data_IF_990034705411
#
_entry.id   IF_990034705411
#
_cell.length_a   1.000
_cell.length_b   1.000
_cell.length_c   1.000
_cell.angle_alpha   90.00
_cell.angle_beta   90.00
_cell.angle_gamma   90.00
#
_symmetry.space_group_name_H-M   'P 1'
#
loop_
_entity.id
_entity.type
_entity.pdbx_description
1 polymer ?
#
# COMPACT_ATOMS: atom_id res chain seq x y z
N UNK A 1 -39.84 -29.85 -41.36
CA UNK A 1 -39.80 -30.65 -39.95
C UNK A 1 -38.95 -30.39 -39.53
N UNK A 2 -37.84 -29.61 -38.80
CA UNK A 2 -36.65 -30.20 -38.09
C UNK A 2 -37.21 -29.94 -36.68
N UNK A 3 -36.79 -30.73 -35.90
CA UNK A 3 -37.13 -30.46 -34.19
C UNK A 3 -35.74 -30.32 -33.83
N UNK A 4 -36.17 -29.34 -32.73
CA UNK A 4 -35.48 -28.56 -31.90
C UNK A 4 -34.82 -29.35 -30.84
N UNK A 5 -33.47 -28.99 -31.20
CA UNK A 5 -32.18 -29.29 -30.04
C UNK A 5 -32.13 -28.21 -28.96
N UNK A 6 -33.06 -28.44 -27.70
CA UNK A 6 -32.53 -27.39 -26.84
C UNK A 6 -31.19 -27.78 -26.23
N UNK A 7 -30.34 -27.30 -26.25
CA UNK A 7 -29.30 -27.50 -25.15
C UNK A 7 -29.29 -26.79 -23.66
N UNK A 8 -29.67 -27.50 -22.96
CA UNK A 8 -29.65 -26.85 -21.65
C UNK A 8 -27.98 -26.23 -21.46
N UNK A 9 -27.67 -25.49 -21.53
CA UNK A 9 -26.34 -24.52 -20.45
C UNK A 9 -26.26 -25.18 -19.17
N UNK A 10 -25.09 -26.27 -18.86
CA UNK A 10 -24.94 -26.36 -17.04
C UNK A 10 -24.65 -25.17 -16.20
N UNK A 11 -26.01 -24.89 -15.56
CA UNK A 11 -25.79 -24.23 -14.14
C UNK A 11 -24.49 -24.56 -13.30
N UNK A 12 -22.99 -23.46 -13.86
CA UNK A 12 -22.15 -23.67 -13.07
C UNK A 12 -22.97 -23.20 -11.67
N UNK A 13 -22.58 -24.22 -10.79
CA UNK A 13 -23.06 -23.82 -9.48
C UNK A 13 -21.71 -23.32 -8.87
N UNK A 14 -21.32 -22.26 -8.72
CA UNK A 14 -20.37 -21.65 -7.65
C UNK A 14 -20.60 -22.09 -6.34
N UNK A 15 -19.72 -22.99 -6.19
CA UNK A 15 -19.46 -24.07 -4.92
C UNK A 15 -18.75 -22.39 -4.18
N UNK A 16 -19.49 -21.90 -2.98
CA UNK A 16 -19.08 -21.30 -2.08
C UNK A 16 -17.98 -21.96 -1.48
N UNK A 17 -16.64 -21.95 -1.62
CA UNK A 17 -15.79 -22.93 -1.29
C UNK A 17 -15.12 -21.53 -0.17
N UNK A 18 -15.54 -21.44 1.01
CA UNK A 18 -14.91 -21.04 2.24
C UNK A 18 -13.28 -20.37 2.08
N UNK A 19 -13.19 -18.88 1.46
CA UNK A 19 -11.85 -18.95 1.42
C UNK A 19 -10.86 -19.67 2.83
N UNK A 20 -10.07 -20.25 2.50
CA UNK A 20 -9.41 -20.80 3.89
C UNK A 20 -8.39 -20.05 4.01
N UNK A 21 -8.31 -18.80 4.31
CA UNK A 21 -7.21 -17.78 5.02
C UNK A 21 -6.35 -18.37 5.79
N UNK A 22 -4.76 -18.68 5.62
CA UNK A 22 -4.16 -19.66 6.46
C UNK A 22 -4.06 -18.87 8.08
N UNK A 23 -4.01 -20.30 8.89
CA UNK A 23 -4.03 -19.71 10.23
C UNK A 23 -2.95 -18.57 10.41
N UNK A 24 -3.08 -17.70 10.83
CA UNK A 24 -1.70 -17.07 11.79
C UNK A 24 -1.06 -15.99 10.21
N UNK A 25 -2.52 -15.41 9.92
CA UNK A 25 -2.48 -13.98 9.09
C UNK A 25 -2.06 -12.93 9.73
N UNK A 26 -0.83 -12.42 9.55
CA UNK A 26 -0.76 -10.41 9.87
C UNK A 26 -0.70 -10.05 9.03
N UNK A 27 -1.21 -8.76 9.08
CA UNK A 27 -0.93 -7.14 8.63
C UNK A 27 0.18 -6.31 8.97
N UNK A 28 0.83 -5.86 7.71
CA UNK A 28 2.09 -4.94 8.34
C UNK A 28 1.36 -4.09 7.35
N UNK A 29 1.25 -2.49 8.02
CA UNK A 29 0.98 -1.09 7.71
C UNK A 29 2.17 0.03 7.81
N UNK A 30 2.86 0.09 6.32
CA UNK A 30 3.47 1.20 5.94
C UNK A 30 2.54 2.37 6.42
N UNK A 31 2.77 3.31 7.93
CA UNK A 31 2.41 4.15 7.82
C UNK A 31 3.44 5.64 7.82
N UNK A 32 4.60 6.04 7.27
CA UNK A 32 5.42 6.59 7.49
C UNK A 32 6.21 8.30 6.63
N UNK A 33 4.89 7.80 5.37
CA UNK A 33 4.90 9.04 4.97
C UNK A 33 4.21 10.18 5.09
N UNK A 34 4.55 11.54 4.37
CA UNK A 34 3.82 12.81 5.16
C UNK A 34 2.37 13.37 4.06
N UNK A 35 2.84 13.05 2.93
CA UNK A 35 1.75 12.99 1.61
C UNK A 35 2.00 14.58 1.20
N UNK A 36 2.95 15.43 1.19
CA UNK A 36 2.91 17.11 1.02
C UNK A 36 2.39 18.07 -0.09
N UNK A 37 1.86 17.12 -0.90
CA UNK A 37 1.35 17.30 -1.85
C UNK A 37 -0.59 17.88 -1.81
N UNK A 38 -0.83 17.31 -0.57
CA UNK A 38 -2.41 17.38 -0.41
C UNK A 38 -2.35 18.60 0.55
N UNK A 39 -1.45 19.49 0.77
CA UNK A 39 -1.47 20.70 1.99
C UNK A 39 -2.41 21.28 1.16
N UNK A 40 -3.67 22.25 2.25
CA UNK A 40 -3.49 22.03 3.61
C UNK A 40 -3.80 21.12 4.01
N UNK A 41 -4.69 19.89 3.59
CA UNK A 41 -4.93 18.89 3.89
C UNK A 41 -4.32 17.90 5.08
N UNK A 42 -3.27 17.88 4.37
CA UNK A 42 -1.97 16.99 5.15
C UNK A 42 -0.65 18.05 5.36
N UNK A 43 -0.03 18.21 6.74
CA UNK A 43 0.92 18.55 7.04
C UNK A 43 1.76 17.65 7.48
N UNK A 44 2.92 18.26 8.28
CA UNK A 44 3.86 17.14 8.78
C UNK A 44 3.15 16.61 10.41
N UNK A 45 2.29 17.21 10.56
CA UNK A 45 1.32 17.10 12.18
C UNK A 45 0.43 16.01 11.86
N UNK A 46 0.03 16.16 10.71
CA UNK A 46 -1.38 15.33 10.34
C UNK A 46 -1.27 15.15 9.22
N UNK A 47 -0.35 13.55 8.88
CA UNK A 47 -0.49 12.93 7.40
C UNK A 47 -1.45 12.98 6.67
N UNK A 48 -1.03 12.17 5.45
CA UNK A 48 -2.16 11.94 4.16
C UNK A 48 -3.07 10.89 4.53
N UNK A 49 -2.24 9.80 5.29
CA UNK A 49 -2.87 8.67 5.68
C UNK A 49 -4.16 8.59 6.72
N UNK A 50 -4.11 9.76 7.99
CA UNK A 50 -4.83 9.92 9.04
C UNK A 50 -5.93 10.70 8.53
N UNK A 51 -6.49 11.03 7.00
CA UNK A 51 -7.08 12.14 6.57
C UNK A 51 -8.43 11.52 5.86
N UNK A 52 -9.52 11.74 6.18
CA UNK A 52 -10.60 11.38 5.01
C UNK A 52 -10.64 11.78 4.06
N UNK A 53 -9.64 11.83 3.11
CA UNK A 53 -9.50 12.69 1.71
C UNK A 53 -10.80 12.35 0.81
N UNK A 54 -11.65 11.09 0.71
CA UNK A 54 -12.48 10.79 -0.26
C UNK A 54 -13.86 11.30 0.30
N UNK A 55 -14.09 12.25 1.89
CA UNK A 55 -15.09 12.51 2.31
C UNK A 55 -15.79 11.20 3.17
N UNK A 56 -15.45 10.19 3.07
CA UNK A 56 -16.52 9.00 3.15
C UNK A 56 -16.68 8.51 4.75
N UNK A 57 -15.95 9.41 5.68
CA UNK A 57 -16.11 9.69 7.46
C UNK A 57 -15.06 8.72 7.67
N UNK A 58 -14.10 8.23 6.91
CA UNK A 58 -13.04 7.15 7.28
C UNK A 58 -11.63 7.91 6.52
N UNK A 59 -10.76 7.59 7.58
CA UNK A 59 -9.02 7.66 7.15
C UNK A 59 -8.93 6.79 5.99
N UNK A 60 -7.58 7.43 5.34
CA UNK A 60 -6.99 6.33 4.63
C UNK A 60 -6.42 4.81 4.89
N UNK A 61 -5.83 4.95 6.48
CA UNK A 61 -5.37 4.00 7.47
C UNK A 61 -6.38 3.24 7.88
N UNK A 62 -7.69 3.98 8.49
CA UNK A 62 -9.08 2.69 8.85
C UNK A 62 -9.47 2.44 7.53
N UNK A 63 -9.69 2.94 6.24
CA UNK A 63 -9.69 1.99 5.25
C UNK A 63 -8.98 0.87 4.91
N UNK A 64 -7.76 1.20 4.77
CA UNK A 64 -6.62 -0.02 4.47
C UNK A 64 -7.11 -1.25 5.74
N UNK A 65 -7.41 -0.68 7.06
CA UNK A 65 -7.80 -1.82 8.14
C UNK A 65 -9.36 -2.90 7.57
N UNK A 66 -10.22 -1.86 6.78
CA UNK A 66 -11.54 -2.30 6.44
C UNK A 66 -11.34 -3.21 5.38
N UNK A 67 -10.98 -2.64 4.64
CA UNK A 67 -10.70 -3.74 3.58
C UNK A 67 -10.08 -5.30 3.79
N UNK A 68 -9.34 -5.54 4.92
CA UNK A 68 -9.24 -6.82 5.55
C UNK A 68 -9.85 -7.66 6.61
N UNK A 69 -11.23 -7.10 6.82
CA UNK A 69 -12.07 -7.98 7.01
C UNK A 69 -12.39 -8.99 6.89
N UNK A 70 -12.43 -10.05 7.22
CA UNK A 70 -12.80 -11.62 7.31
C UNK A 70 -11.45 -11.93 6.50
N UNK A 71 -10.54 -11.61 6.45
CA UNK A 71 -8.94 -12.33 6.14
C UNK A 71 -7.90 -12.05 7.46
N UNK A 72 -7.76 -10.85 8.44
CA UNK A 72 -7.10 -10.89 9.45
C UNK A 72 -7.83 -9.93 11.08
N UNK A 73 -7.96 -10.79 11.59
CA UNK A 73 -8.10 -9.92 12.56
C UNK A 73 -7.37 -8.96 13.66
N UNK A 74 -8.15 -7.82 13.69
CA UNK A 74 -7.72 -6.56 14.39
C UNK A 74 -5.99 -6.76 15.33
N UNK A 75 -6.23 -8.03 15.81
CA UNK A 75 -5.25 -8.01 17.06
C UNK A 75 -4.04 -8.94 16.22
N UNK A 76 -3.82 -9.16 14.83
CA UNK A 76 -2.81 -9.54 14.10
C UNK A 76 -2.22 -7.98 13.44
N UNK A 77 -2.58 -7.13 13.22
CA UNK A 77 -2.20 -5.58 12.32
C UNK A 77 -0.79 -5.26 13.18
N UNK A 78 -0.25 -4.69 12.76
CA UNK A 78 1.21 -4.21 12.97
C UNK A 78 1.17 -3.06 12.56
N UNK A 79 1.26 -2.02 12.79
CA UNK A 79 1.68 -0.64 12.15
C UNK A 79 3.17 -0.13 12.38
N UNK A 80 3.83 0.08 11.25
CA UNK A 80 5.16 0.67 11.23
C UNK A 80 4.53 2.53 11.32
N UNK A 81 5.09 3.11 11.75
CA UNK A 81 5.06 4.57 11.74
C UNK A 81 6.17 5.27 12.86
N UNK A 82 6.23 6.93 12.20
CA UNK A 82 6.82 7.62 12.86
C UNK A 82 6.65 7.92 14.39
N UNK A 83 7.31 7.82 15.56
CA UNK A 83 7.12 8.20 17.12
C UNK A 83 5.89 9.22 16.46
N UNK A 84 6.29 10.00 16.06
CA UNK A 84 4.97 11.93 16.40
C UNK A 84 3.63 11.13 15.61
N UNK A 85 3.59 9.88 15.45
CA UNK A 85 2.14 9.75 14.77
C UNK A 85 1.36 8.49 15.39
N UNK A 86 2.32 8.22 16.77
CA UNK A 86 1.89 6.77 17.55
C UNK A 86 0.59 6.92 18.23
N UNK A 87 0.23 8.15 18.59
CA UNK A 87 -1.13 8.77 19.06
C UNK A 87 -2.54 8.65 18.42
N UNK A 88 -2.01 9.50 17.27
CA UNK A 88 -3.13 9.42 16.20
C UNK A 88 -3.41 8.02 15.83
N UNK A 89 -2.68 6.97 15.36
CA UNK A 89 -2.80 5.50 15.28
C UNK A 89 -3.59 5.00 16.32
N UNK A 90 -3.12 5.35 17.57
CA UNK A 90 -3.88 4.53 18.43
C UNK A 90 -5.54 4.91 18.56
N UNK A 91 -5.76 6.26 18.11
CA UNK A 91 -6.96 6.88 18.36
C UNK A 91 -7.85 6.41 17.15
N UNK A 92 -7.41 6.41 15.93
CA UNK A 92 -7.76 6.04 14.48
C UNK A 92 -8.02 4.98 14.69
N UNK A 93 -7.93 3.87 14.84
CA UNK A 93 -7.14 2.14 15.22
C UNK A 93 -7.16 1.69 16.57
N UNK A 94 -8.21 1.80 17.36
CA UNK A 94 -7.91 1.49 18.62
C UNK A 94 -8.31 -0.39 18.98
N UNK A 95 -8.30 -0.94 17.91
CA UNK A 95 -8.23 -2.64 17.94
C UNK A 95 -7.21 -3.33 17.37
N UNK A 96 -5.58 -1.96 17.53
CA UNK A 96 -4.62 -2.56 17.25
C UNK A 96 -4.02 -2.84 18.83
N UNK A 97 -3.38 -3.72 18.86
CA UNK A 97 -2.46 -3.93 20.13
C UNK A 97 -1.11 -3.12 20.11
N UNK A 98 -1.37 -2.07 21.39
CA UNK A 98 -0.07 -1.23 21.41
C UNK A 98 1.25 -1.28 21.40
N UNK A 99 1.59 -2.76 21.64
CA UNK A 99 2.80 -3.12 21.24
C UNK A 99 3.26 -3.30 19.73
N UNK A 100 1.92 -3.55 18.95
CA UNK A 100 2.09 -3.67 17.79
C UNK A 100 2.12 -2.31 17.01
N UNK A 101 2.59 -1.57 17.81
CA UNK A 101 2.71 -0.14 17.28
C UNK A 101 3.69 0.10 16.60
N UNK A 102 5.15 0.00 15.86
CA UNK A 102 6.48 0.20 15.87
C UNK A 102 6.39 1.51 15.64
N UNK A 103 7.34 2.34 16.34
CA UNK A 103 7.78 3.74 16.29
C UNK A 103 8.64 3.88 15.87
N UNK A 104 8.99 4.16 14.71
CA UNK A 104 10.50 4.18 13.97
C UNK A 104 11.31 5.75 14.57
N UNK A 105 12.33 5.67 14.91
CA UNK A 105 13.25 6.73 15.58
C UNK A 105 13.58 7.60 14.36
N UNK A 106 13.79 6.70 13.36
CA UNK A 106 14.39 7.79 12.58
C UNK A 106 14.07 6.95 10.87
N UNK A 107 13.49 7.95 9.88
CA UNK A 107 13.22 7.69 8.52
C UNK A 107 14.08 6.86 7.55
N UNK A 108 14.01 5.38 7.32
CA UNK A 108 15.57 4.48 7.33
C UNK A 108 14.61 3.92 5.76
N UNK A 109 13.40 4.14 5.12
CA UNK A 109 12.66 3.98 4.07
C UNK A 109 11.76 2.42 4.38
N UNK A 110 11.82 1.38 3.19
CA UNK A 110 10.42 0.59 3.67
C UNK A 110 11.88 -0.92 4.04
N UNK A 111 12.53 -0.96 3.61
CA UNK A 111 13.37 -2.25 4.16
C UNK A 111 13.41 -2.34 5.55
N UNK A 112 14.44 -1.38 6.30
CA UNK A 112 14.23 -1.52 7.97
C UNK A 112 12.84 -1.58 8.52
N UNK A 113 11.71 -0.92 7.97
CA UNK A 113 10.37 -0.82 7.96
C UNK A 113 10.04 -2.13 8.54
N UNK A 114 9.98 -2.80 7.34
CA UNK A 114 8.98 -4.15 7.25
C UNK A 114 9.98 -5.20 7.91
N UNK A 115 11.84 -5.24 7.91
CA UNK A 115 12.38 -5.47 8.64
C UNK A 115 12.17 -6.01 9.49
N UNK A 116 12.18 -5.09 10.71
CA UNK A 116 11.43 -4.48 11.83
C UNK A 116 9.98 -5.54 12.55
N UNK A 117 9.30 -4.84 11.74
CA UNK A 117 7.82 -5.79 12.12
C UNK A 117 8.00 -7.13 11.34
N UNK A 118 8.83 -7.81 10.88
CA UNK A 118 8.72 -9.30 10.65
C UNK A 118 9.74 -9.91 11.26
N UNK A 119 10.58 -9.43 11.66
CA UNK A 119 11.05 -9.57 12.91
C UNK A 119 10.36 -9.91 14.63
N UNK A 120 9.90 -8.88 14.79
CA UNK A 120 8.50 -8.73 15.51
C UNK A 120 7.31 -9.92 15.43
N UNK A 121 6.94 -9.97 14.26
CA UNK A 121 5.72 -10.81 14.39
C UNK A 121 6.75 -12.43 14.48
N UNK A 122 7.84 -13.08 13.76
CA UNK A 122 8.53 -14.21 14.10
C UNK A 122 8.62 -14.35 15.84
N UNK A 123 8.82 -13.31 16.41
CA UNK A 123 9.02 -13.75 17.65
C UNK A 123 7.79 -14.16 18.44
N UNK A 124 6.66 -13.79 17.66
CA UNK A 124 4.94 -13.98 18.27
C UNK A 124 4.85 -14.98 17.45
N UNK A 125 4.57 -15.08 16.26
CA UNK A 125 4.42 -16.18 15.22
C UNK A 125 5.85 -16.78 14.94
N UNK A 126 6.13 -17.86 14.60
CA UNK A 126 7.00 -18.33 13.74
C UNK A 126 6.90 -18.96 12.61
N UNK A 127 5.59 -19.34 12.30
CA UNK A 127 5.23 -19.42 11.14
C UNK A 127 4.30 -18.70 10.17
N UNK A 128 3.80 -17.74 10.63
CA UNK A 128 3.19 -16.31 10.03
C UNK A 128 3.20 -16.03 8.48
N UNK A 129 1.93 -15.84 8.17
CA UNK A 129 1.89 -16.12 6.60
C UNK A 129 2.10 -13.85 6.78
N UNK A 130 2.00 -13.18 6.37
CA UNK A 130 1.98 -11.74 6.29
C UNK A 130 1.94 -11.00 4.92
N UNK A 131 1.01 -9.92 5.05
CA UNK A 131 0.78 -8.96 3.64
C UNK A 131 1.21 -7.73 4.48
N UNK A 132 2.34 -7.13 3.78
CA UNK A 132 2.72 -5.94 4.02
C UNK A 132 1.93 -4.97 2.81
N UNK A 133 1.40 -3.99 3.18
CA UNK A 133 0.43 -2.71 2.26
C UNK A 133 1.08 -1.31 3.09
N UNK A 134 1.14 0.09 1.80
CA UNK A 134 1.21 1.02 2.23
C UNK A 134 -0.41 1.70 2.77
N UNK A 135 -0.47 2.58 4.57
CA UNK A 135 -1.40 2.98 4.67
C UNK A 135 -2.34 3.81 4.02
N UNK A 136 -1.89 4.10 2.56
CA UNK A 136 -2.58 5.72 2.52
C UNK A 136 -2.81 5.31 0.29
N UNK A 137 -2.98 4.05 0.64
CA UNK A 137 -3.49 3.79 -1.42
C UNK A 137 -5.06 3.42 -1.24
N UNK A 138 -5.71 3.86 -1.95
CA UNK A 138 -6.98 3.68 -2.46
C UNK A 138 -7.50 2.22 -2.91
N UNK A 139 -8.15 1.28 -2.67
CA UNK A 139 -9.26 0.70 -3.35
C UNK A 139 -11.06 0.35 -3.15
N UNK A 140 -11.06 1.07 -4.58
CA UNK A 140 -12.52 0.72 -4.91
C UNK A 140 -13.28 -0.36 -4.66
N UNK A 141 -13.04 -1.73 -4.65
CA UNK A 141 -13.38 -2.88 -4.99
C UNK A 141 -12.79 -3.92 -3.51
N UNK A 142 -12.98 -3.48 -2.56
CA UNK A 142 -12.55 -4.83 -1.22
C UNK A 142 -12.74 -5.82 -1.04
N UNK A 143 -14.11 -6.34 -1.92
CA UNK A 143 -13.89 -7.63 -2.32
C UNK A 143 -13.42 -8.27 -3.31
N UNK A 144 -12.94 -7.97 -4.46
CA UNK A 144 -12.22 -8.01 -5.29
C UNK A 144 -10.50 -8.30 -4.36
N UNK A 145 -10.39 -7.50 -3.84
CA UNK A 145 -9.16 -7.13 -3.20
C UNK A 145 -9.06 -8.28 -2.02
N UNK A 146 -9.93 -8.70 -1.48
CA UNK A 146 -9.73 -9.84 -0.65
C UNK A 146 -9.64 -10.91 -1.11
N UNK A 147 -10.05 -11.39 -2.32
CA UNK A 147 -10.10 -12.33 -3.21
C UNK A 147 -9.09 -12.64 -3.64
N UNK A 148 -7.94 -11.63 -4.06
CA UNK A 148 -7.12 -11.16 -4.42
C UNK A 148 -5.76 -11.77 -3.42
N UNK A 149 -5.73 -10.90 -2.01
CA UNK A 149 -4.86 -11.27 -1.12
C UNK A 149 -5.18 -12.96 -0.73
N UNK A 150 -6.60 -13.19 -0.03
CA UNK A 150 -6.83 -14.22 -0.03
C UNK A 150 -5.70 -15.52 -0.93
N UNK A 151 -5.94 -15.79 -2.09
CA UNK A 151 -5.50 -16.22 -2.67
C UNK A 151 -3.34 -16.18 -2.87
N UNK A 152 -3.28 -15.02 -3.06
CA UNK A 152 -1.73 -14.76 -2.72
C UNK A 152 -1.30 -15.57 -1.04
N UNK A 153 -2.04 -14.94 -0.27
CA UNK A 153 -1.73 -16.06 0.99
C UNK A 153 -2.07 -17.49 1.08
N UNK A 154 -3.17 -18.17 0.39
CA UNK A 154 -3.13 -19.46 0.43
C UNK A 154 -1.72 -19.92 -0.65
N UNK A 155 -0.82 -19.39 -1.91
CA UNK A 155 0.17 -19.32 -2.39
C UNK A 155 1.34 -19.47 -1.70
N UNK A 156 1.45 -18.48 -1.05
CA UNK A 156 2.71 -18.02 -0.08
C UNK A 156 2.96 -19.11 1.21
N UNK A 157 1.60 -19.60 1.48
CA UNK A 157 1.59 -20.50 3.27
C UNK A 157 2.21 -21.97 2.49
N UNK A 158 1.91 -22.68 0.80
CA UNK A 158 2.55 -23.59 0.79
C UNK A 158 3.69 -23.58 0.05
N UNK A 159 4.62 -22.29 -0.17
CA UNK A 159 6.01 -22.17 -1.18
C UNK A 159 6.71 -21.29 -0.45
N UNK A 160 8.08 -21.05 -0.81
CA UNK A 160 9.36 -20.43 -0.33
C UNK A 160 9.37 -19.31 -1.48
N UNK A 161 8.35 -18.78 -1.52
CA UNK A 161 8.19 -17.49 -2.55
C UNK A 161 7.84 -16.06 -2.28
N UNK A 162 8.05 -15.33 -2.52
CA UNK A 162 7.52 -13.67 -2.73
C UNK A 162 6.54 -13.54 -3.59
N UNK A 163 5.11 -12.98 -3.28
CA UNK A 163 4.32 -12.22 -4.03
C UNK A 163 3.91 -10.65 -3.76
N UNK A 164 4.43 -10.11 -4.93
CA UNK A 164 3.74 -8.75 -5.22
C UNK A 164 2.14 -8.43 -6.36
N UNK A 165 1.43 -7.53 -5.62
CA UNK A 165 0.65 -7.43 -5.90
C UNK A 165 0.42 -6.60 -7.53
N UNK A 166 0.75 -6.77 -8.42
CA UNK A 166 0.27 -5.96 -9.55
C UNK A 166 -0.99 -5.53 -10.57
N UNK A 167 -1.23 -4.55 -11.14
CA UNK A 167 -1.99 -3.68 -11.55
C UNK A 167 -1.69 -3.11 -12.96
N UNK A 168 -2.64 -3.49 -13.72
CA UNK A 168 -2.64 -2.99 -15.22
C UNK A 168 -2.17 -1.27 -15.37
N UNK A 169 -1.24 -1.40 -15.91
CA UNK A 169 -1.08 0.44 -16.28
C UNK A 169 -1.57 0.78 -17.34
N UNK A 170 -2.57 1.75 -17.37
CA UNK A 170 -2.84 2.58 -17.90
C UNK A 170 -2.62 4.00 -18.53
N UNK A 171 -1.20 4.20 -17.97
CA UNK A 171 -0.39 5.48 -17.90
C UNK A 171 1.14 4.30 -18.29
N UNK A 172 1.69 5.46 -18.57
CA UNK A 172 3.56 5.73 -18.43
C UNK A 172 3.65 6.40 -17.38
N UNK A 173 3.32 5.57 -16.28
CA UNK A 173 3.80 6.34 -14.62
C UNK A 173 4.96 6.04 -14.22
N UNK A 174 5.89 6.76 -13.99
CA UNK A 174 6.58 7.30 -13.83
C UNK A 174 7.43 6.70 -12.27
N UNK A 175 6.48 7.38 -11.68
CA UNK A 175 6.69 7.54 -9.87
C UNK A 175 6.62 5.77 -9.15
N UNK A 176 6.10 4.73 -10.05
CA UNK A 176 5.34 3.19 -9.80
C UNK A 176 7.00 2.41 -10.05
N UNK A 177 7.29 1.69 -8.99
CA UNK A 177 7.66 -0.19 -9.50
C UNK A 177 6.59 -0.57 -10.73
N UNK A 178 7.93 -1.10 -11.80
CA UNK A 178 6.91 -2.09 -12.44
C UNK A 178 7.43 -3.74 -12.02
N UNK A 179 6.29 -4.84 -12.45
CA UNK A 179 7.18 -5.98 -12.43
C UNK A 179 6.43 -6.47 -13.56
N UNK A 180 7.69 -6.95 -14.66
CA UNK A 180 7.01 -8.12 -15.41
C UNK A 180 6.90 -9.62 -15.23
N UNK A 181 6.06 -9.50 -16.11
CA UNK A 181 4.89 -11.11 -15.86
C UNK A 181 5.35 -11.97 -16.64
N UNK A 182 5.97 -13.25 -16.48
CA UNK A 182 5.92 -14.14 -17.28
C UNK A 182 4.21 -14.40 -17.94
N UNK A 183 4.23 -14.72 -19.29
CA UNK A 183 2.89 -15.12 -20.00
C UNK A 183 2.81 -16.61 -19.58
N UNK A 184 1.34 -16.24 -19.21
CA UNK A 184 0.36 -17.32 -19.06
C UNK A 184 -0.80 -17.29 -18.30
N UNK A 185 -1.46 -18.39 -18.16
CA UNK A 185 -2.82 -18.48 -17.83
C UNK A 185 -2.94 -18.63 -16.68
N UNK A 186 -2.11 -18.89 -15.80
CA UNK A 186 -2.50 -19.10 -14.17
C UNK A 186 -2.80 -17.57 -13.59
N UNK A 187 -3.24 -17.52 -12.56
CA UNK A 187 -3.64 -16.38 -11.80
C UNK A 187 -2.08 -15.96 -11.35
N UNK A 188 -1.20 -16.21 -10.33
CA UNK A 188 -0.41 -16.08 -10.29
C UNK A 188 1.07 -16.31 -10.71
N UNK A 189 1.34 -15.08 -11.21
CA UNK A 189 2.72 -15.44 -12.49
C UNK A 189 4.08 -15.12 -11.94
N UNK A 190 4.99 -15.83 -12.45
CA UNK A 190 6.28 -15.62 -12.34
C UNK A 190 6.93 -14.21 -12.73
N UNK A 191 7.52 -13.80 -11.78
CA UNK A 191 7.90 -12.33 -12.07
C UNK A 191 9.40 -12.71 -12.75
N UNK A 192 8.97 -12.06 -14.01
CA UNK A 192 10.81 -12.31 -14.92
C UNK A 192 12.26 -10.74 -14.80
N UNK A 193 11.32 -9.64 -14.75
CA UNK A 193 11.86 -8.51 -14.03
C UNK A 193 11.24 -7.85 -13.00
N UNK A 194 12.10 -6.80 -11.69
CA UNK A 194 11.08 -6.14 -11.43
C UNK A 194 12.14 -4.56 -11.15
N UNK A 195 11.46 -3.71 -11.81
CA UNK A 195 12.18 -2.04 -11.77
C UNK A 195 11.29 -1.06 -11.20
N UNK A 196 12.41 -0.52 -10.41
CA UNK A 196 11.72 0.74 -9.65
C UNK A 196 11.74 1.99 -10.48
N UNK A 197 10.61 2.83 -10.12
CA UNK A 197 10.72 4.40 -11.30
C UNK A 197 11.54 4.24 -12.35
N UNK A 198 11.29 3.71 -13.45
CA UNK A 198 11.53 3.98 -14.95
C UNK A 198 11.42 5.18 -15.31
N UNK A 199 12.72 5.59 -16.30
CA UNK A 199 12.10 6.80 -16.63
C UNK A 199 11.04 6.87 -18.20
N UNK A 200 10.43 8.19 -17.96
CA UNK A 200 9.21 8.41 -19.17
C UNK A 200 9.92 7.32 -20.39
N UNK A 201 10.25 7.51 -21.12
CA UNK A 201 10.55 6.48 -22.21
C UNK A 201 10.70 4.84 -22.10
N UNK A 202 10.92 4.84 -20.80
CA UNK A 202 11.05 3.21 -20.38
C UNK A 202 9.74 3.22 -20.04
N UNK A 203 8.94 3.95 -19.11
CA UNK A 203 7.61 3.56 -18.74
C UNK A 203 6.47 3.22 -20.08
N UNK A 204 6.72 4.20 -21.28
CA UNK A 204 5.92 4.24 -22.87
C UNK A 204 6.37 2.83 -23.20
N UNK A 205 7.57 2.35 -23.68
CA UNK A 205 7.78 0.84 -23.76
C UNK A 205 7.28 -0.25 -23.18
N UNK A 206 7.14 0.05 -21.59
CA UNK A 206 6.49 -1.10 -20.50
C UNK A 206 4.96 -0.92 -20.84
N UNK A 207 4.46 0.20 -21.00
CA UNK A 207 2.80 0.13 -21.33
C UNK A 207 2.54 -0.50 -23.04
N UNK A 208 3.60 0.00 -23.83
CA UNK A 208 3.45 -0.84 -25.10
C UNK A 208 3.52 -2.31 -25.48
N UNK A 209 4.62 -2.62 -23.93
CA UNK A 209 5.00 -4.15 -24.06
C UNK A 209 3.42 -5.65 -23.81
N UNK A 210 2.96 -4.70 -23.02
CA UNK A 210 1.51 -5.15 -22.25
C UNK A 210 1.56 -6.01 -21.21
N UNK A 211 3.08 -6.65 -21.04
CA UNK A 211 3.21 -7.44 -19.97
C UNK A 211 3.91 -7.35 -18.71
N UNK A 212 4.59 -5.63 -18.56
CA UNK A 212 4.64 -5.26 -17.37
C UNK A 212 3.19 -4.44 -16.48
N UNK A 213 3.67 -4.84 -15.28
CA UNK A 213 2.60 -4.32 -14.12
C UNK A 213 3.33 -3.16 -13.23
N UNK A 214 2.37 -2.73 -12.75
CA UNK A 214 2.30 -1.44 -11.44
C UNK A 214 2.24 -2.51 -10.34
N UNK A 215 3.63 -1.98 -9.56
CA UNK A 215 4.17 -2.58 -8.59
C UNK A 215 2.87 -1.96 -7.12
N UNK A 216 1.70 -2.84 -6.82
CA UNK A 216 1.19 -1.58 -5.99
C UNK A 216 1.69 -1.51 -4.29
N UNK A 217 3.07 -1.88 -4.30
CA UNK A 217 3.42 -1.82 -2.99
C UNK A 217 3.08 -3.11 -1.70
N UNK A 218 2.43 -3.74 -2.10
CA UNK A 218 1.80 -4.58 -1.40
C UNK A 218 2.18 -5.90 -1.59
N UNK A 219 2.81 -6.73 -0.52
CA UNK A 219 3.42 -7.88 -0.35
C UNK A 219 2.97 -8.87 0.57
N UNK A 220 3.39 -10.53 -0.39
CA UNK A 220 2.40 -11.63 0.30
C UNK A 220 4.12 -12.85 0.56
N UNK A 221 3.69 -13.24 1.50
CA UNK A 221 5.06 -14.03 1.81
C UNK A 221 5.38 -14.87 3.38
N UNK A 222 5.81 -15.97 3.54
CA UNK A 222 5.96 -16.47 4.80
C UNK A 222 6.67 -15.47 5.50
N UNK A 223 6.33 -15.60 6.84
CA UNK A 223 7.24 -15.23 7.73
C UNK A 223 8.71 -15.54 7.85
N UNK A 224 9.36 -17.14 7.90
CA UNK A 224 10.76 -17.39 7.15
C UNK A 224 11.33 -17.43 5.67
N UNK A 225 10.29 -17.13 4.56
CA UNK A 225 11.05 -16.66 2.87
C UNK A 225 11.36 -15.29 3.60
N UNK A 226 10.38 -14.29 3.96
CA UNK A 226 11.34 -13.12 4.37
C UNK A 226 12.54 -13.03 4.86
N UNK A 227 12.68 -13.00 6.60
CA UNK A 227 13.45 -13.27 6.75
C UNK A 227 14.73 -13.91 6.22
N UNK A 228 14.56 -14.96 5.84
CA UNK A 228 15.62 -15.61 4.91
C UNK A 228 16.58 -14.69 3.81
N UNK A 229 15.49 -14.44 3.43
CA UNK A 229 15.69 -13.30 1.95
C UNK A 229 16.33 -12.12 2.38
N UNK A 230 16.00 -10.73 3.50
CA UNK A 230 16.66 -10.31 4.19
C UNK A 230 17.67 -10.97 4.78
N UNK A 231 18.25 -11.89 5.39
CA UNK A 231 19.40 -12.54 5.59
C UNK A 231 20.89 -12.65 4.24
N UNK A 232 19.83 -12.99 3.22
CA UNK A 232 20.77 -13.53 2.16
C UNK A 232 21.34 -11.81 1.20
N UNK A 233 20.33 -11.35 1.00
CA UNK A 233 20.84 -10.46 0.35
C UNK A 233 20.80 -8.93 1.23
N UNK A 234 20.17 -8.85 2.29
CA UNK A 234 20.50 -7.84 3.31
C UNK A 234 21.45 -8.08 4.71
N UNK A 235 22.66 -8.87 4.99
CA UNK A 235 23.16 -9.29 6.02
C UNK A 235 23.50 -8.50 7.48
N UNK A 236 24.05 -7.31 6.66
CA UNK A 236 23.84 -6.35 7.93
C UNK A 236 22.70 -6.16 8.28
N UNK A 237 21.80 -5.51 7.69
CA UNK A 237 20.14 -5.18 7.97
C UNK A 237 19.58 -6.26 9.14
N UNK A 238 19.93 -7.74 8.59
CA UNK A 238 19.19 -8.84 9.31
C UNK A 238 20.32 -9.32 10.69
N UNK A 239 21.45 -8.88 11.10
CA UNK A 239 22.22 -8.25 11.70
C UNK A 239 21.56 -7.40 12.84
N UNK A 240 21.41 -6.29 12.11
CA UNK A 240 21.00 -5.39 13.34
C UNK A 240 19.28 -5.22 13.84
N UNK A 241 18.64 -6.47 12.37
CA UNK A 241 17.01 -6.95 13.19
C UNK A 241 17.40 -7.96 14.68
N UNK A 242 18.44 -9.07 14.42
CA UNK A 242 18.51 -9.78 15.72
C UNK A 242 19.58 -9.07 16.82
N UNK A 243 19.90 -7.64 16.75
CA UNK A 243 20.49 -7.53 17.65
C UNK A 243 19.01 -6.35 18.90
N UNK A 244 18.21 -5.78 17.89
CA UNK A 244 16.99 -4.97 18.40
C UNK A 244 16.11 -6.36 18.86
N UNK A 245 16.02 -7.77 18.06
CA UNK A 245 15.30 -8.69 18.76
C UNK A 245 15.73 -9.70 19.06
N UNK A 246 16.61 -9.86 20.00
CA UNK A 246 17.42 -11.35 20.52
C UNK A 246 16.69 -12.23 20.78
N UNK A 247 15.46 -12.76 21.05
CA UNK A 247 15.14 -13.85 21.49
C UNK A 247 14.20 -14.64 19.95
N UNK A 248 14.56 -13.77 18.83
CA UNK A 248 14.79 -14.95 17.42
C UNK A 248 15.25 -15.66 16.89
N UNK A 249 16.76 -15.71 17.62
CA UNK A 249 17.04 -16.79 17.67
C UNK A 249 17.38 -18.09 18.54
N UNK A 250 16.04 -18.49 19.20
CA UNK A 250 16.46 -19.68 20.34
C UNK A 250 16.63 -21.21 19.70
N UNK A 251 16.84 -20.82 18.15
CA UNK A 251 17.21 -22.64 17.64
C UNK A 251 18.67 -22.23 17.22
N UNK A 252 19.47 -21.46 17.37
CA UNK A 252 20.82 -21.35 17.67
C UNK A 252 21.57 -20.82 18.76
N UNK A 253 21.90 -21.55 19.54
CA UNK A 253 22.61 -21.67 21.26
C UNK A 253 23.61 -20.48 21.32
N UNK A 254 24.33 -20.94 19.80
CA UNK A 254 26.27 -20.53 19.70
C UNK A 254 25.85 -18.69 19.96
N UNK A 255 25.51 -18.32 19.24
CA UNK A 255 25.60 -16.61 18.75
C UNK A 255 25.00 -15.75 19.64
N UNK A 256 25.65 -14.90 20.28
CA UNK A 256 25.82 -14.02 21.72
C UNK A 256 26.00 -13.09 20.72
N UNK A 257 24.94 -12.43 20.38
CA UNK A 257 24.68 -10.77 19.53
C UNK A 257 24.43 -10.01 20.61
N UNK A 258 25.18 -8.98 20.37
CA UNK A 258 24.89 -8.12 21.26
C UNK A 258 23.40 -7.56 21.13
N UNK A 259 22.98 -7.49 22.41
CA UNK A 259 21.68 -6.09 22.40
C UNK A 259 21.73 -4.74 22.41
N UNK A 260 21.00 -4.52 21.78
CA UNK A 260 20.60 -2.74 22.18
C UNK A 260 19.47 -2.41 21.51
N UNK A 261 18.91 -1.28 21.69
CA UNK A 261 17.96 -0.75 21.80
C UNK A 261 17.37 0.07 20.50
N UNK A 262 16.11 -0.12 20.17
CA UNK A 262 15.36 0.19 18.76
C UNK A 262 16.44 1.64 18.15
N UNK A 263 16.28 2.41 19.60
CA UNK A 263 16.32 3.96 19.44
C UNK A 263 17.77 4.29 19.04
N UNK A 264 18.78 2.91 19.28
CA UNK A 264 20.40 2.64 18.94
C UNK A 264 20.46 2.31 17.14
N UNK A 265 20.26 1.34 17.13
CA UNK A 265 20.33 0.41 16.41
C UNK A 265 19.36 0.99 14.72
N UNK A 266 18.10 1.40 14.69
CA UNK A 266 17.51 1.55 13.77
C UNK A 266 17.86 3.13 13.17
N UNK A 267 18.29 3.91 13.51
CA UNK A 267 19.03 5.19 12.80
C UNK A 267 19.71 4.64 12.61
N UNK A 268 20.97 3.36 12.77
CA UNK A 268 22.28 3.06 11.69
C UNK A 268 21.60 2.13 10.63
N UNK A 269 20.76 1.98 10.22
CA UNK A 269 20.37 1.13 9.08
C UNK A 269 20.18 1.75 7.61
N UNK A 270 20.82 1.02 7.02
CA UNK A 270 20.80 1.49 5.64
C UNK A 270 19.31 1.70 4.78
N UNK A 271 19.42 3.56 4.35
CA UNK A 271 18.29 3.84 3.96
C UNK A 271 17.64 2.93 2.62
N UNK A 272 17.07 2.38 2.58
CA UNK A 272 17.03 1.64 1.27
C UNK A 272 15.42 1.17 1.26
N UNK A 273 14.58 0.69 0.27
CA UNK A 273 13.38 0.04 -0.46
C UNK A 273 13.66 -0.98 -0.01
N UNK A 274 12.62 -1.52 0.48
CA UNK A 274 12.52 -3.29 0.20
C UNK A 274 12.87 -3.46 -1.45
N UNK A 275 11.51 -2.93 -2.20
CA UNK A 275 12.01 -3.22 -4.08
C UNK A 275 13.71 -3.02 -3.79
N UNK A 276 14.54 -2.43 -3.68
CA UNK A 276 15.76 -2.54 -4.10
C UNK A 276 17.04 -3.67 -2.98
N UNK A 277 16.22 -4.07 -1.87
CA UNK A 277 16.85 -4.50 -0.97
C UNK A 277 16.42 -6.14 -1.00
N UNK A 278 15.16 -6.11 -1.86
CA UNK A 278 14.79 -7.87 -1.71
C UNK A 278 14.17 -7.90 -2.78
N UNK A 279 13.33 -7.32 -3.40
CA UNK A 279 12.70 -7.94 -4.66
C UNK A 279 13.17 -7.73 -5.59
N UNK A 280 14.35 -6.83 -5.78
CA UNK A 280 15.23 -6.86 -7.24
C UNK A 280 15.88 -7.80 -7.18
N UNK A 281 16.76 -8.06 -6.40
CA UNK A 281 17.74 -9.76 -6.08
C UNK A 281 16.28 -11.05 -6.25
N UNK A 282 15.81 -11.00 -5.02
CA UNK A 282 14.89 -12.08 -5.35
C UNK A 282 13.84 -12.24 -6.41
N UNK A 283 13.64 -11.30 -7.43
CA UNK A 283 13.25 -11.29 -8.88
C UNK A 283 14.50 -12.46 -9.72
N UNK A 284 15.72 -11.53 -9.73
CA UNK A 284 16.59 -12.35 -10.44
C UNK A 284 16.89 -13.53 -9.80
N UNK A 285 16.94 -13.66 -8.73
CA UNK A 285 16.97 -15.50 -8.10
C UNK A 285 15.76 -16.49 -9.00
N UNK A 286 14.50 -15.53 -9.47
CA UNK A 286 13.11 -16.43 -9.47
C UNK A 286 12.29 -16.78 -8.32
N UNK A 287 12.46 -16.12 -7.41
CA UNK A 287 11.67 -16.08 -6.00
C UNK A 287 10.32 -15.35 -5.89
N UNK A 288 10.11 -14.48 -6.72
CA UNK A 288 9.08 -13.53 -6.96
C UNK A 288 8.33 -13.81 -7.98
N UNK A 289 7.01 -13.66 -7.22
CA UNK A 289 5.86 -13.65 -7.76
C UNK A 289 4.68 -12.64 -8.40
N UNK A 290 3.82 -12.64 -9.37
CA UNK A 290 2.75 -11.37 -9.22
C UNK A 290 1.30 -12.10 -9.30
N UNK A 291 0.72 -11.40 -8.53
CA UNK A 291 -0.78 -11.53 -9.06
C UNK A 291 -1.90 -10.23 -9.22
N UNK A 292 -1.51 -10.75 -10.90
CA UNK A 292 -2.46 -9.54 -11.26
C UNK A 292 -3.53 -9.12 -11.04
N UNK A 293 -4.05 -8.13 -10.55
CA UNK A 293 -5.36 -7.68 -10.06
C UNK A 293 -5.43 -6.09 -10.89
N UNK A 294 -7.42 -6.10 -10.62
CA UNK A 294 -7.86 -5.14 -10.71
C UNK A 294 -9.21 -4.72 -9.90
N UNK A 295 -8.45 -4.27 -8.66
CA UNK A 295 -9.44 -3.87 -7.53
C UNK A 295 -9.78 -1.87 -7.54
N UNK A 296 -9.42 -1.55 -8.41
CA UNK A 296 -9.45 0.15 -8.39
C UNK A 296 -8.80 0.77 -7.91
N UNK A 297 -7.30 0.23 -7.84
CA UNK A 297 -6.19 0.70 -7.13
C UNK A 297 -5.68 2.15 -7.50
N UNK A 298 -4.99 2.99 -6.61
CA UNK A 298 -4.94 3.78 -6.29
C UNK A 298 -4.02 4.82 -5.37
N UNK A 299 -2.76 4.67 -5.62
CA UNK A 299 -1.71 5.36 -4.21
C UNK A 299 -2.21 7.00 -3.67
N UNK A 300 -3.01 7.52 -4.85
CA UNK A 300 -3.75 9.10 -4.27
C UNK A 300 -2.31 9.49 -4.54
N UNK A 301 -1.43 9.61 -5.12
CA UNK A 301 -0.17 10.54 -4.94
C UNK A 301 -0.48 12.06 -5.24
N UNK A 302 -1.18 12.56 -5.89
CA UNK A 302 -1.68 14.00 -5.98
C UNK A 302 -3.48 14.52 -6.03
N UNK A 303 -3.85 15.70 -6.58
CA UNK A 303 -4.78 15.61 -6.67
C UNK A 303 -5.59 15.07 -8.02
N UNK A 304 -4.75 15.15 -8.97
CA UNK A 304 -5.18 14.46 -10.18
C UNK A 304 -5.55 13.14 -10.17
N UNK A 305 -5.09 12.28 -9.27
CA UNK A 305 -5.45 10.94 -8.98
C UNK A 305 -6.94 10.79 -7.87
N UNK A 306 -6.87 12.09 -6.93
CA UNK A 306 -8.07 12.23 -5.91
C UNK A 306 -9.58 12.47 -6.76
N UNK A 307 -9.29 13.39 -8.14
CA UNK A 307 -10.13 13.60 -8.91
C UNK A 307 -10.85 12.61 -9.68
N UNK A 308 -9.60 11.49 -10.06
CA UNK A 308 -10.47 10.34 -10.89
C UNK A 308 -11.04 9.47 -9.89
N UNK A 309 -11.00 9.20 -8.54
CA UNK A 309 -11.77 8.55 -7.50
C UNK A 309 -13.06 9.19 -7.23
N UNK A 310 -12.92 10.32 -7.32
CA UNK A 310 -14.39 11.30 -6.41
C UNK A 310 -15.01 11.35 -7.50
N UNK A 311 -16.62 10.99 -7.03
CA UNK A 311 -18.17 11.51 -7.68
C UNK A 311 -17.57 12.88 -8.60
N UNK A 312 -18.23 13.06 -9.59
CA UNK A 312 -18.07 14.21 -10.50
C UNK A 312 -19.70 14.50 -11.13
N UNK A 313 -19.67 16.05 -11.19
CA UNK A 313 -21.16 16.35 -11.71
C UNK A 313 -20.90 16.26 -13.33
N UNK A 314 -21.93 16.87 -13.74
CA UNK A 314 -21.80 17.26 -15.16
C UNK A 314 -21.01 17.69 -16.08
N UNK A 315 -20.07 18.59 -15.06
CA UNK A 315 -19.37 19.94 -15.79
C UNK A 315 -17.47 18.94 -15.08
N UNK A 316 -17.94 17.89 -14.79
CA UNK A 316 -16.44 17.26 -13.80
C UNK A 316 -15.88 17.73 -13.40
N UNK A 317 -16.60 18.37 -12.30
CA UNK A 317 -15.93 18.63 -10.76
C UNK A 317 -16.35 17.68 -9.89
N UNK A 318 -15.42 18.04 -8.71
CA UNK A 318 -15.35 16.59 -7.79
C UNK A 318 -15.15 17.71 -6.17
N UNK A 319 -15.96 17.38 -5.44
CA UNK A 319 -15.89 18.00 -4.47
C UNK A 319 -16.27 16.73 -3.05
N UNK A 320 -15.33 17.80 -1.75
CA UNK A 320 -15.65 17.18 -0.50
C UNK A 320 -15.79 18.16 0.08
N UNK A 321 -17.18 17.96 0.95
CA UNK A 321 -17.53 18.89 1.37
C UNK A 321 -18.97 19.88 0.97
N UNK A 322 -19.57 20.89 1.28
CA UNK A 322 -20.50 21.63 1.00
C UNK A 322 -20.31 22.53 -0.25
N UNK A 323 -19.97 22.49 -1.43
CA UNK A 323 -19.26 23.01 -2.51
C UNK A 323 -20.59 23.41 -3.46
N UNK A 324 -20.92 24.27 -4.47
CA UNK A 324 -21.79 24.59 -5.13
C UNK A 324 -20.84 25.41 -6.41
N UNK A 325 -21.12 24.86 -7.06
CA UNK A 325 -20.54 25.50 -8.71
C UNK A 325 -21.16 26.28 -9.74
N UNK A 326 -20.99 27.25 -10.09
CA UNK A 326 -21.65 28.15 -11.27
C UNK A 326 -20.74 28.30 -12.19
N UNK A 327 -20.66 27.71 -13.35
CA UNK A 327 -20.46 28.33 -14.71
C UNK A 327 -18.77 27.37 -14.50
N UNK A 328 -18.15 26.86 -13.87
CA UNK A 328 -17.03 26.39 -13.53
C UNK A 328 -17.16 24.90 -13.46
N UNK A 329 -15.54 24.52 -14.50
CA UNK A 329 -15.52 23.11 -14.89
C UNK A 329 -13.79 22.46 -14.33
N UNK A 330 -13.75 21.22 -14.25
CA UNK A 330 -12.97 20.25 -14.28
C UNK A 330 -12.55 20.34 -12.86
N UNK A 331 -12.70 20.94 -11.91
CA UNK A 331 -12.30 21.31 -10.56
C UNK A 331 -12.23 20.43 -9.67
N UNK A 332 -11.35 20.64 -8.43
CA UNK A 332 -11.17 19.47 -7.04
C UNK A 332 -11.36 20.45 -6.38
N UNK A 333 -11.78 20.43 -5.57
CA UNK A 333 -12.89 20.63 -4.02
C UNK A 333 -12.45 19.89 -2.53
N UNK A 334 -11.88 20.18 -2.10
CA UNK A 334 -12.20 19.59 -0.58
C UNK A 334 -11.56 20.37 0.93
N UNK A 335 -13.07 20.81 1.36
CA UNK A 335 -12.82 21.61 2.76
C UNK A 335 -13.62 20.99 3.58
N UNK A 336 -12.86 21.12 4.96
CA UNK A 336 -13.20 20.89 6.19
C UNK A 336 -13.91 21.83 6.98
N UNK A 337 -13.69 22.50 7.04
CA UNK A 337 -14.05 23.26 8.24
C UNK A 337 -14.86 24.28 7.84
N UNK A 338 -15.72 24.26 6.40
CA UNK A 338 -16.47 25.50 6.06
C UNK A 338 -17.57 24.90 5.41
N UNK A 339 -18.49 26.53 6.09
CA UNK A 339 -20.16 25.76 5.74
C UNK A 339 -20.80 25.36 4.82
N UNK A 340 -20.26 26.44 4.18
CA UNK A 340 -20.51 27.00 2.38
C UNK A 340 -19.80 27.13 1.77
N UNK A 341 -19.05 26.34 0.50
CA UNK A 341 -18.20 27.15 -0.28
C UNK A 341 -18.93 27.12 -2.47
N UNK A 342 -18.71 28.17 -2.84
CA UNK A 342 -19.29 28.73 -3.90
C UNK A 342 -18.38 29.57 -5.22
N UNK A 343 -18.20 28.39 -6.05
CA UNK A 343 -17.04 28.77 -6.79
C UNK A 343 -17.81 29.11 -8.06
N UNK A 344 -17.57 30.32 -9.07
CA UNK A 344 -18.12 30.39 -9.94
C UNK A 344 -16.74 30.99 -10.93
N UNK A 345 -16.97 30.67 -12.38
CA UNK A 345 -16.28 30.89 -13.33
C UNK A 345 -14.57 30.59 -13.63
N UNK A 346 -14.45 29.33 -12.45
CA UNK A 346 -13.71 28.80 -12.32
C UNK A 346 -13.30 27.13 -13.35
N UNK A 347 -12.21 26.95 -14.26
CA UNK A 347 -11.72 26.02 -14.65
C UNK A 347 -10.27 25.05 -14.63
N UNK A 348 -10.25 24.00 -14.35
CA UNK A 348 -9.43 23.44 -13.87
C UNK A 348 -8.28 23.71 -12.51
N UNK A 349 -9.23 24.10 -11.55
CA UNK A 349 -8.85 24.28 -10.44
C UNK A 349 -8.99 23.35 -9.05
N UNK A 350 -7.97 23.39 -8.00
CA UNK A 350 -7.73 23.05 -6.91
C UNK A 350 -7.97 24.12 -6.09
N UNK A 351 -9.20 23.67 -5.20
CA UNK A 351 -9.57 24.76 -4.04
C UNK A 351 -9.68 23.81 -2.96
N UNK A 352 -8.82 24.02 -1.92
CA UNK A 352 -8.61 22.96 -0.82
C UNK A 352 -8.02 23.99 0.78
N UNK A 353 -9.31 23.19 1.59
CA UNK A 353 -9.32 24.55 3.25
C UNK A 353 -9.43 23.62 3.94
N UNK A 354 -8.07 23.53 4.83
CA UNK A 354 -8.34 23.01 6.18
C UNK A 354 -7.23 23.93 7.42
N UNK A 355 -8.12 24.43 8.92
CA UNK A 355 -7.67 24.90 9.90
C UNK A 355 -7.78 26.26 9.50
N UNK A 356 -8.13 26.78 8.71
CA UNK A 356 -8.22 28.16 8.71
C UNK A 356 -6.93 28.66 7.05
N UNK A 357 -6.74 27.56 6.80
CA UNK A 357 -5.58 27.86 5.41
C UNK A 357 -6.23 27.12 4.07
N UNK A 358 -6.47 27.97 3.13
CA UNK A 358 -7.29 27.71 1.88
C UNK A 358 -5.92 28.36 0.79
N UNK A 359 -6.05 27.14 0.01
CA UNK A 359 -5.85 26.49 -1.25
C UNK A 359 -6.32 26.97 -2.57
N UNK A 360 -5.48 27.98 -3.42
CA UNK A 360 -6.20 28.12 -4.89
C UNK A 360 -5.50 28.34 -5.92
N UNK A 361 -5.26 26.68 -6.81
CA UNK A 361 -4.07 26.72 -7.63
C UNK A 361 -4.85 26.32 -8.81
N UNK A 362 -4.31 26.11 -9.99
CA UNK A 362 -4.52 25.13 -11.29
C UNK A 362 -3.90 24.32 -11.02
N UNK A 363 -4.86 23.17 -11.69
CA UNK A 363 -4.43 21.66 -11.42
C UNK A 363 -3.31 21.18 -12.57
N UNK A 364 -2.89 22.30 -13.48
CA UNK A 364 -1.66 22.03 -13.87
C UNK A 364 -0.31 22.11 -12.95
N UNK A 365 -0.56 22.76 -11.69
CA UNK A 365 0.46 23.56 -10.89
C UNK A 365 0.57 22.04 -9.82
N UNK A 366 -0.40 21.40 -9.60
CA UNK A 366 -0.08 20.76 -8.37
C UNK A 366 0.92 19.91 -7.67
N UNK A 367 2.06 19.89 -8.80
CA UNK A 367 3.53 19.81 -8.37
C UNK A 367 3.87 20.59 -7.50
N UNK A 368 3.99 21.77 -7.28
CA UNK A 368 4.61 22.86 -6.81
C UNK A 368 3.44 23.29 -4.92
N UNK A 369 2.17 22.54 -5.16
CA UNK A 369 1.88 22.48 -4.00
C UNK A 369 2.75 22.58 -2.43
N UNK A 370 3.35 21.41 -3.14
CA UNK A 370 4.57 21.24 -1.69
C UNK A 370 5.88 22.46 -1.31
N UNK A 371 5.91 23.49 -2.37
CA UNK A 371 6.11 24.58 -2.10
C UNK A 371 5.64 25.60 -1.41
N UNK A 372 4.22 25.89 -1.70
CA UNK A 372 3.33 26.74 -1.32
C UNK A 372 3.08 26.32 0.34
N UNK A 373 3.04 25.59 0.79
CA UNK A 373 2.94 24.70 2.23
C UNK A 373 3.79 24.53 3.23
N UNK A 374 5.05 25.30 2.66
CA UNK A 374 6.88 24.90 3.01
C UNK A 374 7.03 25.87 4.04
#
# INVERSE_FOLDING_TARGET
MCPQCHQKEPKRRFSSTKSTVPNGTHVVIMAGGIGSRFWPLSTPEFPKQFIDILGCGRSLIQLTVDRFKGICPEKNFWVVTNKAYVDIVKEQIPGIPAEHILAEPAARNTAPCIAWACWSIKREDPNANVVVTPSDAVVMNPEEFRRVIGGALEFTAGHDFIVTIGIKPNRPETGYGYVKAVAGSQDIKAVEAFKEKPDLDTAKKYLADGNYLWNAGIFVWNINTITDSIRAYKPTLAEQMDMMCPQCHQKEPKRTVPNGTVDEIFPQCEKISIDYAVMEPAAADGKVFTYPADFGWSDLGNWQSLHEKLAKDEHNNAAVGNVYFYESDNCVVHTEGLKKVVLQGLDGYIVSEKGGQLLVCKRSEEQRIKEFGA
#
